data_IF_755623564704
#
_entry.id   IF_755623564704
#
_cell.length_a   1.000
_cell.length_b   1.000
_cell.length_c   1.000
_cell.angle_alpha   90.00
_cell.angle_beta   90.00
_cell.angle_gamma   90.00
#
_symmetry.space_group_name_H-M   'P 1'
#
loop_
_entity.id
_entity.type
_entity.pdbx_description
1 polymer ?
#
# COMPACT_ATOMS: atom_id res chain seq x y z
N UNK A 1 -8.58 -20.23 11.06
CA UNK A 1 -7.18 -19.28 11.45
C UNK A 1 -7.05 -17.91 10.38
N UNK A 2 -6.71 -16.90 11.34
CA UNK A 2 -6.77 -15.71 10.28
C UNK A 2 -4.98 -15.65 9.81
N UNK A 3 -4.96 -14.82 8.67
CA UNK A 3 -3.23 -14.85 8.41
C UNK A 3 -3.23 -13.11 7.94
N UNK A 4 -1.91 -13.18 8.63
CA UNK A 4 -1.48 -11.68 8.26
C UNK A 4 -0.46 -11.45 7.18
N UNK A 5 -0.59 -10.74 6.17
CA UNK A 5 0.46 -10.57 4.89
C UNK A 5 0.87 -9.02 5.03
N UNK A 6 1.68 -8.47 4.64
CA UNK A 6 2.28 -7.34 4.25
C UNK A 6 1.98 -7.19 2.62
N UNK A 7 1.26 -5.92 2.48
CA UNK A 7 0.84 -6.01 0.90
C UNK A 7 1.62 -4.92 0.44
N UNK A 8 2.72 -4.97 0.52
CA UNK A 8 3.92 -3.72 -0.39
C UNK A 8 4.05 -4.25 -1.63
N UNK A 9 4.29 -3.94 -2.46
CA UNK A 9 5.44 -4.01 -3.99
C UNK A 9 7.11 -4.56 -4.09
N UNK A 10 7.32 -4.11 -2.76
CA UNK A 10 8.39 -4.64 -2.30
C UNK A 10 8.71 -5.87 -1.72
N UNK A 11 7.53 -6.29 -1.07
CA UNK A 11 7.54 -7.62 -0.66
C UNK A 11 7.33 -9.11 -1.78
N UNK A 12 6.44 -8.64 -2.64
CA UNK A 12 6.56 -9.69 -3.76
C UNK A 12 7.65 -10.51 -4.09
N UNK A 13 7.54 -12.09 -3.51
CA UNK A 13 8.29 -13.22 -3.46
C UNK A 13 8.96 -12.95 -5.27
N UNK A 14 10.08 -14.07 -5.36
CA UNK A 14 10.78 -13.90 -6.53
C UNK A 14 10.08 -14.61 -7.94
N UNK A 15 9.04 -15.20 -7.81
CA UNK A 15 8.01 -15.58 -8.64
C UNK A 15 6.97 -14.64 -9.31
N UNK A 16 6.97 -13.52 -8.15
CA UNK A 16 5.59 -12.88 -8.68
C UNK A 16 5.55 -11.20 -8.60
N UNK A 17 6.94 -10.99 -8.81
CA UNK A 17 7.84 -9.48 -8.42
C UNK A 17 8.65 -9.23 -9.50
N UNK A 18 8.99 -8.22 -9.29
CA UNK A 18 9.42 -7.23 -10.71
C UNK A 18 11.15 -7.83 -10.85
N UNK A 19 10.90 -9.42 -11.22
CA UNK A 19 12.82 -9.70 -11.31
C UNK A 19 13.72 -8.71 -11.64
N UNK A 20 15.24 -8.38 -11.57
CA UNK A 20 15.58 -9.51 -10.26
C UNK A 20 15.78 -8.74 -8.64
N UNK A 21 14.99 -7.90 -8.74
CA UNK A 21 14.84 -6.50 -7.23
C UNK A 21 13.31 -6.96 -6.64
N UNK A 22 13.59 -8.62 -5.80
CA UNK A 22 12.67 -9.09 -5.07
C UNK A 22 13.11 -9.30 -3.98
N UNK A 23 12.04 -9.84 -3.04
CA UNK A 23 12.58 -10.50 -2.00
C UNK A 23 12.56 -12.46 -2.19
N UNK A 24 14.12 -12.52 -1.67
CA UNK A 24 14.13 -14.41 -1.54
C UNK A 24 13.19 -15.28 -0.52
N UNK A 25 12.64 -14.38 0.03
CA UNK A 25 11.47 -14.96 0.91
C UNK A 25 10.34 -15.47 0.40
N UNK A 26 9.52 -16.53 0.23
CA UNK A 26 8.48 -16.59 0.10
C UNK A 26 6.71 -16.09 0.80
N UNK A 27 6.83 -14.47 0.60
CA UNK A 27 5.99 -13.69 1.81
C UNK A 27 4.44 -13.81 1.13
N UNK A 28 3.86 -15.02 0.12
CA UNK A 28 2.50 -14.97 0.46
C UNK A 28 1.97 -16.11 1.06
N UNK A 29 0.88 -16.12 1.13
CA UNK A 29 -0.58 -16.88 1.44
C UNK A 29 0.27 -18.68 1.41
N UNK A 30 0.38 -18.40 0.47
CA UNK A 30 1.13 -20.26 0.00
C UNK A 30 1.77 -20.49 0.49
N UNK A 31 2.75 -19.27 0.84
CA UNK A 31 4.44 -19.85 1.57
C UNK A 31 3.94 -20.10 3.11
N UNK A 32 2.67 -19.45 3.10
CA UNK A 32 2.15 -20.01 4.96
C UNK A 32 2.08 -21.18 4.98
N UNK A 33 1.33 -21.63 4.22
CA UNK A 33 1.02 -22.64 3.59
C UNK A 33 1.86 -24.07 3.92
N UNK A 34 2.89 -23.67 2.92
CA UNK A 34 3.65 -24.49 2.73
C UNK A 34 5.08 -24.63 4.08
N UNK A 35 5.52 -23.73 4.54
CA UNK A 35 6.09 -23.27 5.58
C UNK A 35 5.62 -24.14 7.12
N UNK A 36 4.34 -23.76 7.02
CA UNK A 36 3.74 -24.35 8.53
C UNK A 36 2.97 -26.12 7.87
N UNK A 37 2.91 -26.79 6.89
CA UNK A 37 2.52 -27.68 6.48
C UNK A 37 1.11 -27.52 6.75
N UNK A 38 0.18 -26.90 5.98
CA UNK A 38 -1.21 -26.68 6.54
C UNK A 38 -1.78 -26.38 5.39
N UNK A 39 -3.26 -27.34 5.19
CA UNK A 39 -3.88 -26.89 4.02
C UNK A 39 -4.60 -25.64 4.14
N UNK A 40 -4.34 -24.94 2.86
CA UNK A 40 -5.13 -23.29 2.01
C UNK A 40 -6.39 -23.55 2.76
N UNK A 41 -7.23 -24.45 2.92
CA UNK A 41 -8.71 -24.44 3.66
C UNK A 41 -9.01 -24.41 5.06
N UNK A 42 -8.02 -24.33 5.96
CA UNK A 42 -7.63 -23.78 7.03
C UNK A 42 -7.52 -22.33 7.89
N UNK A 43 -6.95 -21.89 6.50
CA UNK A 43 -7.35 -20.10 6.30
C UNK A 43 -8.10 -19.64 6.14
N UNK A 44 -9.05 -19.23 7.25
CA UNK A 44 -10.25 -18.26 6.43
C UNK A 44 -10.24 -16.97 6.25
N UNK A 45 -9.11 -16.26 7.24
CA UNK A 45 -9.39 -14.84 6.63
C UNK A 45 -7.70 -14.82 6.34
N UNK A 46 -7.16 -13.47 5.54
CA UNK A 46 -6.41 -13.31 5.42
C UNK A 46 -6.66 -11.83 5.37
N UNK A 47 -5.23 -11.26 6.37
CA UNK A 47 -5.68 -9.64 6.38
C UNK A 47 -4.15 -9.13 5.72
N UNK A 48 -4.78 -8.16 4.37
CA UNK A 48 -3.40 -7.53 4.23
C UNK A 48 -3.41 -6.47 4.43
N UNK A 49 -1.47 -6.32 4.95
CA UNK A 49 -1.65 -4.48 5.78
C UNK A 49 -0.77 -4.07 4.54
N UNK A 50 -1.39 -2.69 3.95
CA UNK A 50 -0.56 -1.46 3.39
C UNK A 50 -0.58 -0.33 4.09
N UNK A 51 0.56 0.40 3.52
CA UNK A 51 0.62 2.01 3.81
C UNK A 51 -0.63 3.07 2.93
N UNK A 52 -0.68 3.73 3.60
CA UNK A 52 -1.35 4.86 2.25
C UNK A 52 -0.65 5.31 1.29
N UNK A 53 0.88 4.92 1.62
CA UNK A 53 1.58 5.51 0.00
C UNK A 53 2.40 4.35 0.32
N UNK A 54 3.34 4.48 -0.96
CA UNK A 54 3.91 3.55 -1.45
C UNK A 54 5.39 3.73 -0.77
N UNK A 55 6.26 2.59 -0.70
CA UNK A 55 7.94 2.97 -0.37
C UNK A 55 8.40 1.68 -0.82
N UNK A 56 9.60 1.73 -1.50
CA UNK A 56 10.74 0.71 -1.93
C UNK A 56 11.98 0.78 -1.18
N UNK A 57 12.78 0.14 -0.70
CA UNK A 57 14.20 -0.64 -0.85
C UNK A 57 15.04 -0.66 -1.44
N UNK A 58 16.08 -0.15 -2.10
CA UNK A 58 16.55 -0.49 -3.56
C UNK A 58 16.30 -0.14 -4.20
N UNK A 59 17.09 -1.03 -5.39
CA UNK A 59 17.05 -0.73 -7.37
C UNK A 59 15.61 -1.63 -7.49
N UNK A 60 15.41 -0.98 -8.16
CA UNK A 60 14.46 -1.22 -9.69
C UNK A 60 12.76 -0.71 -9.77
N UNK A 61 11.81 -0.81 -10.55
CA UNK A 61 11.26 0.24 -10.88
C UNK A 61 9.89 0.53 -9.81
N UNK A 62 9.19 1.43 -9.82
CA UNK A 62 8.64 1.96 -8.90
C UNK A 62 7.88 3.24 -9.62
N UNK A 63 6.81 2.98 -10.74
CA UNK A 63 6.03 3.95 -11.25
C UNK A 63 5.76 5.05 -10.60
N UNK A 64 5.04 5.23 -9.35
CA UNK A 64 4.85 6.32 -8.44
C UNK A 64 5.23 6.89 -7.57
N UNK A 65 7.04 6.35 -7.98
CA UNK A 65 8.30 7.08 -7.30
C UNK A 65 7.83 8.85 -7.39
N UNK A 66 8.09 9.29 -5.83
CA UNK A 66 8.28 10.73 -6.54
C UNK A 66 9.80 11.09 -5.86
N UNK A 67 10.16 12.92 -7.01
CA UNK A 67 11.09 13.02 -6.89
C UNK A 67 11.37 14.72 -6.52
N UNK A 68 10.08 14.65 -5.93
CA UNK A 68 10.13 16.21 -5.40
C UNK A 68 10.07 16.38 -3.70
N UNK A 69 9.78 17.49 -4.00
CA UNK A 69 9.55 18.19 -2.10
C UNK A 69 8.56 17.20 -1.64
N UNK A 70 7.13 16.57 -2.52
CA UNK A 70 6.28 15.83 -1.64
C UNK A 70 7.10 14.66 -1.22
N UNK A 71 7.69 13.71 -1.72
CA UNK A 71 8.21 12.56 -1.83
C UNK A 71 9.22 12.85 -0.62
N UNK A 72 10.22 14.09 -0.30
CA UNK A 72 11.08 13.96 1.12
C UNK A 72 9.68 14.24 1.86
N UNK A 73 9.07 14.76 2.11
CA UNK A 73 7.87 15.68 2.87
C UNK A 73 7.09 13.77 3.47
N UNK A 74 6.60 13.21 2.57
CA UNK A 74 6.34 11.81 2.98
C UNK A 74 7.50 11.09 3.46
N UNK A 75 8.77 11.09 3.13
CA UNK A 75 9.52 10.37 3.85
C UNK A 75 10.22 10.54 4.89
N UNK A 76 10.46 11.81 5.15
CA UNK A 76 10.30 12.63 6.80
C UNK A 76 9.34 12.40 7.53
N UNK A 77 7.88 12.75 7.03
CA UNK A 77 6.95 12.35 7.81
C UNK A 77 6.76 10.77 8.42
N UNK A 78 6.85 10.08 7.71
CA UNK A 78 6.79 8.51 7.61
C UNK A 78 8.12 8.09 8.43
N UNK A 79 9.14 8.66 8.48
CA UNK A 79 10.20 7.77 9.04
C UNK A 79 10.46 7.06 7.97
N UNK A 80 10.88 7.50 6.86
CA UNK A 80 10.63 6.45 6.20
C UNK A 80 12.50 5.85 5.56
N UNK A 81 13.35 5.17 6.44
CA UNK A 81 14.79 5.08 7.10
C UNK A 81 14.82 3.12 7.41
N UNK A 82 15.74 2.14 6.90
CA UNK A 82 16.11 1.40 7.23
C UNK A 82 16.34 1.38 8.64
N UNK A 83 15.33 0.64 9.28
CA UNK A 83 15.65 0.42 10.38
C UNK A 83 17.48 -0.26 11.20
N UNK A 84 17.75 -1.10 10.35
CA UNK A 84 19.26 -1.24 10.29
C UNK A 84 20.62 -0.76 9.86
N UNK A 85 20.11 0.15 8.78
CA UNK A 85 21.21 0.24 7.52
C UNK A 85 21.21 1.75 7.75
N UNK A 86 19.63 2.60 8.53
CA UNK A 86 19.30 3.79 8.26
C UNK A 86 19.53 4.50 6.32
N UNK A 87 19.19 3.27 5.92
CA UNK A 87 19.37 3.38 4.16
C UNK A 87 17.81 4.20 3.79
N UNK A 88 18.00 5.67 3.03
CA UNK A 88 15.95 5.94 2.89
C UNK A 88 15.40 5.08 2.25
N UNK A 89 14.30 4.93 2.54
CA UNK A 89 13.13 4.20 1.43
C UNK A 89 12.93 5.53 0.45
N UNK A 90 12.88 4.72 -0.53
CA UNK A 90 12.21 5.51 -1.90
C UNK A 90 10.54 6.08 -1.67
N UNK A 91 9.81 6.85 -1.83
CA UNK A 91 8.20 7.38 -1.02
C UNK A 91 7.57 7.42 -2.92
N UNK A 92 6.51 7.27 -2.87
CA UNK A 92 5.66 7.40 -4.18
C UNK A 92 4.44 7.27 -3.59
N UNK A 93 3.08 8.03 -4.41
CA UNK A 93 2.02 7.78 -4.12
C UNK A 93 1.16 6.37 -4.10
N UNK A 94 0.14 6.20 -3.76
CA UNK A 94 -0.89 4.42 -3.30
C UNK A 94 -0.59 4.49 -5.42
N UNK A 95 -0.49 2.76 -5.18
CA UNK A 95 -0.46 2.30 -6.39
C UNK A 95 -1.65 1.18 -6.18
N UNK A 96 -2.97 1.75 -7.02
CA UNK A 96 -4.09 0.37 -6.72
C UNK A 96 -3.89 -0.61 -8.02
N UNK A 97 -3.01 -0.56 -8.84
CA UNK A 97 -3.14 -1.96 -9.78
C UNK A 97 -1.64 -2.96 -9.26
N UNK A 98 -0.84 -1.91 -8.38
CA UNK A 98 0.17 -2.80 -7.73
C UNK A 98 -0.68 -3.82 -6.28
N UNK A 99 -1.74 -2.65 -5.63
CA UNK A 99 -2.21 -3.51 -4.61
C UNK A 99 -3.07 -4.39 -5.12
N UNK A 100 -4.49 -4.24 -5.81
CA UNK A 100 -5.12 -5.41 -6.59
C UNK A 100 -4.63 -6.27 -6.78
N UNK A 101 -3.22 -6.88 -7.10
CA UNK A 101 -2.30 -7.42 -7.98
C UNK A 101 -1.68 -8.67 -6.23
N UNK A 102 -1.25 -7.83 -5.07
CA UNK A 102 -0.72 -7.87 -4.32
C UNK A 102 -2.50 -8.73 -3.48
N UNK A 103 -3.54 -8.20 -3.15
CA UNK A 103 -4.47 -9.05 -2.84
C UNK A 103 -5.11 -10.22 -3.89
N UNK A 104 -4.73 -10.30 -5.12
CA UNK A 104 -5.12 -11.21 -5.70
C UNK A 104 -4.41 -12.49 -5.65
N UNK A 105 -2.78 -12.21 -5.25
CA UNK A 105 -1.99 -13.29 -5.32
C UNK A 105 -2.32 -13.83 -3.94
N UNK A 106 -3.07 -13.38 -3.25
CA UNK A 106 -2.70 -14.01 -1.52
C UNK A 106 -4.02 -14.06 -0.79
N UNK A 107 -5.16 -13.99 -1.73
CA UNK A 107 -6.32 -14.08 -1.68
C UNK A 107 -6.81 -13.12 0.02
N UNK A 108 -6.64 -11.70 -0.18
CA UNK A 108 -6.68 -11.15 0.58
C UNK A 108 -8.54 -10.92 1.04
N UNK A 109 -8.98 -11.02 1.72
CA UNK A 109 -10.18 -10.95 2.41
C UNK A 109 -10.78 -9.66 2.93
N UNK A 110 -9.63 -8.82 3.95
CA UNK A 110 -9.54 -7.89 4.39
C UNK A 110 -8.06 -6.97 4.67
N UNK A 111 -8.37 -5.56 4.61
CA UNK A 111 -7.53 -4.67 4.56
C UNK A 111 -6.83 -4.21 5.89
N UNK A 112 -5.90 -3.27 6.11
CA UNK A 112 -5.27 -3.03 7.13
C UNK A 112 -4.57 -1.76 6.65
N UNK A 113 -5.00 -0.60 7.08
CA UNK A 113 -4.54 0.77 6.26
C UNK A 113 -3.45 1.24 7.08
N UNK A 114 -1.97 1.84 7.32
CA UNK A 114 -1.02 1.74 8.38
C UNK A 114 -0.90 3.44 7.53
N UNK A 115 0.00 3.93 8.50
CA UNK A 115 0.61 5.64 8.39
C UNK A 115 -0.50 6.36 7.42
N UNK A 116 -1.45 6.28 8.03
CA UNK A 116 -2.18 7.39 7.34
C UNK A 116 -2.02 8.82 7.58
N UNK A 117 -1.66 8.97 8.97
CA UNK A 117 -1.28 10.18 9.52
C UNK A 117 -0.12 11.06 8.48
N UNK A 118 1.21 10.39 8.43
CA UNK A 118 1.93 10.93 7.18
C UNK A 118 1.41 11.67 6.07
N UNK A 119 -0.11 11.45 6.02
CA UNK A 119 -0.02 11.98 4.61
C UNK A 119 -1.41 13.28 4.86
N UNK A 120 -1.24 13.88 6.16
CA UNK A 120 -2.34 14.70 6.79
C UNK A 120 -1.25 15.78 6.34
N UNK A 121 -2.16 17.46 6.72
CA UNK A 121 -1.98 18.36 5.80
C UNK A 121 -1.02 18.50 4.65
N UNK A 122 -1.60 17.80 4.10
CA UNK A 122 -1.20 17.54 2.33
C UNK A 122 -2.57 18.62 1.97
N UNK A 123 -2.08 19.49 0.59
CA UNK A 123 -3.33 20.04 0.03
C UNK A 123 -3.78 19.02 -1.31
N UNK A 124 -3.36 17.83 -1.79
CA UNK A 124 -3.89 17.18 -1.92
C UNK A 124 -2.84 15.74 -2.06
N UNK A 125 -3.82 14.71 -2.14
CA UNK A 125 -3.51 13.23 -1.88
C UNK A 125 -3.55 12.87 -3.04
N UNK A 126 -2.49 11.83 -4.39
CA UNK A 126 -3.07 11.19 -5.71
C UNK A 126 -3.11 9.85 -5.29
N UNK A 127 -3.84 9.30 -6.12
CA UNK A 127 -3.79 7.38 -5.90
C UNK A 127 -3.22 7.12 -7.32
N UNK A 128 -2.48 6.53 -7.80
CA UNK A 128 -2.54 6.36 -8.88
C UNK A 128 -3.53 4.82 -9.03
N UNK A 129 -4.12 5.03 -10.14
CA UNK A 129 -5.60 3.84 -10.94
C UNK A 129 -5.20 3.28 -11.64
N UNK A 130 -3.99 3.40 -12.26
CA UNK A 130 -3.59 2.86 -13.85
C UNK A 130 -2.25 3.33 -14.49
N UNK A 131 -1.71 2.99 -15.05
CA UNK A 131 -0.49 3.46 -16.13
C UNK A 131 -1.07 3.96 -17.83
N UNK A 132 -0.22 4.62 -18.28
CA UNK A 132 0.25 4.99 -19.86
C UNK A 132 1.44 3.67 -19.97
N UNK A 133 1.19 2.82 -20.46
CA UNK A 133 1.94 2.26 -20.89
C UNK A 133 2.30 1.55 -22.55
N UNK A 134 3.21 1.87 -23.16
CA UNK A 134 3.63 2.32 -24.23
C UNK A 134 2.60 2.83 -24.92
N UNK A 135 2.10 4.03 -25.05
CA UNK A 135 1.21 4.94 -25.79
C UNK A 135 -0.18 4.05 -24.88
N UNK A 136 -0.54 3.22 -24.29
CA UNK A 136 -1.81 2.90 -24.04
C UNK A 136 -2.54 2.89 -22.58
N UNK A 137 -3.53 3.00 -22.20
CA UNK A 137 -3.92 3.37 -20.68
C UNK A 137 -4.35 1.33 -20.59
N UNK A 138 -3.51 1.11 -19.17
CA UNK A 138 -3.59 -0.44 -18.33
C UNK A 138 -4.38 0.37 -17.04
N UNK A 139 -5.02 -0.97 -16.82
CA UNK A 139 -5.34 -0.77 -15.27
C UNK A 139 -4.89 -1.79 -13.97
N UNK A 140 -3.80 -2.50 -14.95
CA UNK A 140 -3.26 -3.46 -14.27
C UNK A 140 -2.09 -3.70 -13.78
N UNK A 141 -1.65 -4.26 -13.10
CA UNK A 141 -0.19 -4.19 -12.88
C UNK A 141 0.81 -5.31 -13.74
N UNK A 142 1.74 -4.42 -14.83
CA UNK A 142 2.77 -5.49 -16.06
C UNK A 142 3.25 -6.44 -15.14
N UNK A 143 3.75 -7.27 -15.77
CA UNK A 143 4.75 -8.19 -15.38
C UNK A 143 5.95 -7.96 -15.82
N UNK A 144 6.57 -7.16 -16.88
CA UNK A 144 7.75 -6.16 -16.71
C UNK A 144 7.79 -5.31 -16.80
N UNK A 145 8.32 -4.19 -16.19
CA UNK A 145 8.02 -3.14 -15.38
C UNK A 145 9.14 -2.01 -16.39
N UNK A 146 8.78 -1.47 -17.56
CA UNK A 146 9.76 -0.11 -18.44
C UNK A 146 9.82 0.75 -17.77
N UNK A 147 10.58 1.36 -16.35
CA UNK A 147 10.38 2.82 -15.93
C UNK A 147 10.48 3.77 -16.89
N UNK A 148 10.75 3.84 -17.89
CA UNK A 148 10.65 4.56 -19.68
C UNK A 148 9.98 4.80 -19.97
N UNK A 149 9.03 3.68 -20.10
CA UNK A 149 7.94 3.55 -21.12
C UNK A 149 6.72 3.86 -20.21
N UNK A 150 6.91 3.85 -19.00
CA UNK A 150 5.29 3.34 -18.47
C UNK A 150 5.52 4.79 -17.05
N UNK A 151 4.16 4.90 -17.45
CA UNK A 151 3.44 6.68 -16.63
C UNK A 151 2.09 6.42 -15.66
N UNK A 152 2.36 6.95 -14.69
CA UNK A 152 1.38 6.32 -13.60
C UNK A 152 0.01 7.54 -13.90
N UNK A 153 -1.12 7.33 -14.25
CA UNK A 153 -2.41 7.72 -13.82
C UNK A 153 -2.85 8.02 -13.03
N UNK A 154 -3.61 9.10 -12.22
CA UNK A 154 -3.42 9.67 -10.73
C UNK A 154 -5.35 9.97 -10.98
N UNK A 155 -5.55 9.98 -10.08
CA UNK A 155 -6.75 10.34 -9.26
C UNK A 155 -6.74 11.35 -8.20
N UNK A 156 -7.09 12.70 -8.07
CA UNK A 156 -6.42 13.43 -7.43
C UNK A 156 -7.87 13.83 -5.74
N UNK A 157 -7.15 13.88 -4.91
CA UNK A 157 -7.95 14.05 -3.77
C UNK A 157 -8.12 14.87 -3.20
N UNK A 158 -9.08 16.03 -2.29
CA UNK A 158 -8.74 17.41 -1.66
C UNK A 158 -7.68 16.43 -0.28
N UNK A 159 -6.86 16.90 0.24
CA UNK A 159 -5.99 16.55 1.43
C UNK A 159 -7.23 16.63 2.87
N UNK A 160 -6.49 16.41 4.02
CA UNK A 160 -7.30 16.40 5.25
C UNK A 160 -6.06 17.17 6.38
N UNK A 161 -6.77 17.86 7.49
CA UNK A 161 -6.11 17.59 8.16
C UNK A 161 -5.24 17.04 9.58
N UNK A 162 -3.92 17.08 10.75
CA UNK A 162 -4.00 16.47 11.11
C UNK A 162 -4.86 15.88 12.40
N UNK A 163 -5.83 16.55 12.46
CA UNK A 163 -6.87 16.65 13.41
C UNK A 163 -7.45 15.22 12.98
N UNK A 164 -6.92 14.57 12.32
CA UNK A 164 -7.36 12.42 11.66
C UNK A 164 -6.68 12.46 12.81
N UNK A 165 -5.71 12.34 12.97
CA UNK A 165 -4.87 11.80 14.41
C UNK A 165 -5.12 11.64 15.55
N UNK A 166 -6.41 12.46 15.88
CA UNK A 166 -6.56 12.28 17.22
C UNK A 166 -8.22 11.63 17.28
N UNK A 167 -8.65 10.98 15.75
CA UNK A 167 -9.59 10.34 16.11
C UNK A 167 -9.70 8.94 16.46
N UNK A 168 -10.97 8.25 16.95
CA UNK A 168 -10.61 7.04 17.65
C UNK A 168 -11.67 6.38 16.93
N UNK A 169 -13.02 6.78 16.19
CA UNK A 169 -13.82 6.14 15.67
C UNK A 169 -13.69 6.75 13.89
N UNK A 170 -14.73 6.14 13.20
CA UNK A 170 -14.59 6.46 11.60
C UNK A 170 -15.86 7.47 11.58
N UNK A 171 -16.29 7.64 12.44
CA UNK A 171 -17.72 8.44 12.05
C UNK A 171 -17.29 10.16 12.18
N UNK A 172 -15.90 10.25 13.03
CA UNK A 172 -15.43 11.12 13.47
C UNK A 172 -14.15 11.66 12.72
N UNK A 173 -13.87 10.75 11.74
CA UNK A 173 -12.82 11.85 10.80
C UNK A 173 -13.28 12.75 9.26
N UNK A 174 -12.65 13.66 9.24
CA UNK A 174 -13.20 14.47 8.13
C UNK A 174 -13.52 13.53 6.33
N UNK A 175 -14.65 14.19 5.92
CA UNK A 175 -15.01 13.88 5.16
C UNK A 175 -14.07 12.91 3.38
N UNK A 176 -12.94 14.25 3.34
CA UNK A 176 -12.25 14.30 2.79
C UNK A 176 -11.33 12.62 2.68
N UNK A 177 -10.61 12.51 3.83
CA UNK A 177 -10.36 11.08 4.59
C UNK A 177 -11.14 10.17 4.34
N UNK A 178 -12.34 10.26 4.81
CA UNK A 178 -13.39 9.14 4.42
C UNK A 178 -13.56 8.60 2.53
N UNK A 179 -13.63 9.86 1.83
CA UNK A 179 -13.74 9.88 0.42
C UNK A 179 -12.81 9.01 0.03
N UNK A 180 -11.39 8.86 0.54
CA UNK A 180 -10.21 8.60 0.08
C UNK A 180 -10.30 6.49 0.30
N UNK A 181 -10.92 6.90 1.97
CA UNK A 181 -10.64 5.54 2.37
C UNK A 181 -11.91 4.76 1.31
N UNK A 182 -13.05 5.25 0.99
CA UNK A 182 -14.22 4.18 0.47
C UNK A 182 -13.67 4.40 -1.23
N UNK A 183 -12.78 5.34 -1.67
CA UNK A 183 -12.65 4.93 -2.74
C UNK A 183 -11.61 3.82 -3.19
N UNK A 184 -10.64 3.85 -2.06
CA UNK A 184 -9.23 2.94 -1.55
C UNK A 184 -10.22 1.01 -1.92
N UNK A 185 -11.16 1.25 -0.93
CA UNK A 185 -12.09 -0.05 -0.75
C UNK A 185 -13.21 -0.08 -2.22
N UNK A 186 -13.72 0.52 -2.67
CA UNK A 186 -14.28 0.31 -4.53
C UNK A 186 -13.56 -0.22 -5.58
N UNK A 187 -12.02 0.48 -5.21
CA UNK A 187 -11.26 0.19 -6.47
C UNK A 187 -10.61 -1.25 -6.61
N UNK A 188 -11.02 -1.70 -5.17
CA UNK A 188 -9.89 -2.98 -4.81
C UNK A 188 -11.01 -4.21 -4.57
N UNK A 189 -12.10 -3.79 -4.33
CA UNK A 189 -13.28 -4.60 -4.11
C UNK A 189 -13.10 -5.46 -3.18
N UNK A 190 -12.39 -5.21 -1.93
CA UNK A 190 -12.32 -5.70 -0.46
C UNK A 190 -12.06 -4.63 0.92
N UNK A 191 -12.77 -4.44 1.97
CA UNK A 191 -12.74 -3.76 2.74
C UNK A 191 -11.85 -3.56 3.65
N UNK A 192 -11.53 -2.51 4.54
CA UNK A 192 -10.32 -1.81 5.05
C UNK A 192 -11.19 -1.84 6.32
N UNK A 193 -10.27 -2.72 7.41
CA UNK A 193 -11.22 -3.63 8.83
C UNK A 193 -10.52 -2.18 10.14
N UNK A 194 -8.99 -1.47 9.34
CA UNK A 194 -8.31 -1.07 10.59
C UNK A 194 -7.40 -0.22 9.73
N UNK A 195 -7.81 0.90 10.40
CA UNK A 195 -7.12 2.66 9.78
C UNK A 195 -5.72 2.91 10.92
N UNK A 196 -4.71 2.88 11.23
CA UNK A 196 -3.60 3.42 11.99
C UNK A 196 -3.28 4.93 11.47
N UNK A 197 -3.72 5.44 12.35
CA UNK A 197 -3.28 7.40 12.50
C UNK A 197 -2.04 7.90 13.35
N UNK A 198 -0.64 6.63 13.70
CA UNK A 198 -0.02 7.02 14.58
C UNK A 198 0.40 5.90 14.53
N UNK A 199 1.82 5.79 15.30
CA UNK A 199 2.89 4.82 15.67
C UNK A 199 2.05 3.85 16.88
N UNK A 200 1.27 4.88 18.00
CA UNK A 200 0.59 3.80 19.49
C UNK A 200 -0.32 2.96 18.71
N UNK A 201 -0.78 1.98 19.66
CA UNK A 201 -2.09 1.14 19.17
C UNK A 201 -3.00 1.63 19.70
N UNK A 202 -3.02 2.77 20.31
CA UNK A 202 -4.47 3.40 20.93
C UNK A 202 -4.55 4.28 19.16
N UNK A 203 -3.75 4.69 18.17
CA UNK A 203 -3.59 5.71 17.01
C UNK A 203 -4.87 4.76 16.26
N UNK A 204 -5.47 3.75 16.42
CA UNK A 204 -6.11 2.94 15.60
C UNK A 204 -7.69 3.48 15.69
N UNK A 205 -8.63 2.88 14.55
CA UNK A 205 -9.47 3.42 14.57
C UNK A 205 -9.51 1.98 13.59
N UNK A 206 -11.35 1.12 14.20
CA UNK A 206 -11.22 -0.32 13.92
C UNK A 206 -12.69 -0.08 12.92
N UNK A 207 -13.21 -0.55 11.83
CA UNK A 207 -13.99 -0.38 11.02
C UNK A 207 -15.18 -1.64 11.18
N UNK A 208 -15.93 -1.39 11.36
CA UNK A 208 -17.39 -2.52 11.12
C UNK A 208 -17.05 -3.71 10.19
#
# INVERSE_FOLDING_TARGET
SSLVTGVQTCALPIYFGSYPFVTSSNTTTAGACIGLGISPRKISNVYGIFKAYCTRVGAGPFPTELFDDVGDTIAHNGNEFGSTTGRPRRCGWLDIPALKYSIMLNGVTHLYIMKADVLSDFDEVKVCTGYIYDGKEIDYFPSIIDTDNIKPVYTVFPGWTSKVNESRRYKDLEDNFKNYITFIEDSVGVKIKLISLGPDREETVLLD
#
